data_IF_944814898291
#
_entry.id   IF_944814898291
#
_cell.length_a   1.000
_cell.length_b   1.000
_cell.length_c   1.000
_cell.angle_alpha   90.00
_cell.angle_beta   90.00
_cell.angle_gamma   90.00
#
_symmetry.space_group_name_H-M   'P 1'
#
loop_
_entity.id
_entity.type
_entity.pdbx_description
1 polymer ?
#
# COMPACT_ATOMS: atom_id res chain seq x y z
N UNK A 1 22.06 -22.35 7.22
CA UNK A 1 21.77 -20.91 7.34
C UNK A 1 20.73 -21.11 5.92
N UNK A 2 19.31 -20.81 6.64
CA UNK A 2 18.46 -20.25 5.11
C UNK A 2 18.77 -18.90 4.85
N UNK A 3 18.44 -18.63 3.67
CA UNK A 3 19.21 -17.54 2.43
C UNK A 3 18.10 -17.48 1.77
N UNK A 4 17.30 -15.90 1.29
CA UNK A 4 16.42 -15.79 0.93
C UNK A 4 16.91 -15.20 0.16
N UNK A 5 16.32 -15.26 -1.43
CA UNK A 5 16.53 -14.38 -2.52
C UNK A 5 15.67 -12.96 -2.19
N UNK A 6 15.98 -11.76 -1.95
CA UNK A 6 14.64 -10.53 -2.23
C UNK A 6 15.27 -9.18 -3.13
N UNK A 7 14.51 -8.76 -3.41
CA UNK A 7 14.15 -7.52 -4.26
C UNK A 7 14.17 -6.39 -3.31
N UNK A 8 14.83 -5.35 -3.13
CA UNK A 8 14.70 -4.12 -2.25
C UNK A 8 13.92 -3.17 -3.38
N UNK A 9 12.70 -3.00 -2.49
CA UNK A 9 11.80 -1.93 -3.27
C UNK A 9 11.51 -0.60 -2.38
N UNK A 10 12.57 -0.46 -0.82
CA UNK A 10 12.01 0.59 -0.48
C UNK A 10 13.60 0.93 -0.07
N UNK A 11 14.25 2.01 0.00
CA UNK A 11 15.33 2.24 1.13
C UNK A 11 14.84 3.59 2.47
N UNK A 12 15.11 3.53 3.40
CA UNK A 12 14.82 4.98 4.40
C UNK A 12 16.25 5.20 4.51
N UNK A 13 17.62 4.20 5.12
CA UNK A 13 18.92 4.41 5.03
C UNK A 13 20.19 3.94 4.43
N UNK A 14 20.76 4.09 5.06
CA UNK A 14 21.72 3.00 4.60
C UNK A 14 22.15 1.65 5.11
N UNK A 15 21.00 1.57 6.59
CA UNK A 15 20.89 0.16 7.07
C UNK A 15 19.50 -0.40 7.27
N UNK A 16 18.39 0.70 6.70
CA UNK A 16 17.07 0.25 6.97
C UNK A 16 16.50 0.12 5.14
N UNK A 17 16.03 -0.76 5.07
CA UNK A 17 15.33 -0.84 4.05
C UNK A 17 13.99 -1.91 3.60
N UNK A 18 13.34 -1.75 3.06
CA UNK A 18 11.89 -2.71 2.66
C UNK A 18 12.52 -3.89 1.44
N UNK A 19 12.08 -4.69 1.79
CA UNK A 19 12.32 -5.69 0.44
C UNK A 19 11.18 -6.88 0.14
N UNK A 20 10.96 -7.24 -0.74
CA UNK A 20 9.83 -8.55 -1.42
C UNK A 20 10.63 -9.65 -1.24
N UNK A 21 10.36 -10.95 -0.75
CA UNK A 21 10.84 -11.93 -1.31
C UNK A 21 10.44 -12.91 -2.95
N UNK A 22 11.52 -12.90 -3.46
CA UNK A 22 11.35 -13.18 -4.72
C UNK A 22 10.11 -14.42 -5.15
N UNK A 23 9.68 -15.02 -4.71
CA UNK A 23 9.14 -16.03 -4.21
C UNK A 23 7.72 -15.76 -4.05
N UNK A 24 7.68 -14.50 -4.10
CA UNK A 24 5.92 -13.56 -3.53
C UNK A 24 5.79 -13.45 -4.78
N UNK A 25 6.45 -12.46 -5.90
CA UNK A 25 6.39 -11.93 -7.23
C UNK A 25 4.46 -12.45 -7.83
N UNK A 26 4.82 -14.19 -7.70
CA UNK A 26 2.88 -13.97 -8.11
C UNK A 26 2.06 -13.52 -7.50
N UNK A 27 2.24 -13.61 -6.18
CA UNK A 27 0.83 -13.04 -5.24
C UNK A 27 1.12 -11.70 -5.57
N UNK A 28 1.93 -10.95 -5.23
CA UNK A 28 2.24 -9.32 -5.37
C UNK A 28 1.26 -8.90 -6.60
N UNK A 29 1.66 -9.75 -7.59
CA UNK A 29 1.47 -9.54 -9.25
C UNK A 29 -0.55 -9.48 -8.74
N UNK A 30 -1.27 -10.43 -8.27
CA UNK A 30 -2.46 -11.31 -7.82
C UNK A 30 -3.06 -10.19 -7.23
N UNK A 31 -2.76 -9.50 -6.15
CA UNK A 31 -2.84 -7.95 -5.61
C UNK A 31 -2.79 -7.08 -6.09
N UNK A 32 -1.95 -6.87 -6.96
CA UNK A 32 -2.22 -5.69 -8.33
C UNK A 32 -2.98 -5.97 -8.82
N UNK A 33 -2.98 -6.64 -9.41
CA UNK A 33 -4.78 -6.87 -10.67
C UNK A 33 -5.52 -7.30 -9.55
N UNK A 34 -6.11 -7.59 -8.47
CA UNK A 34 -7.27 -7.28 -7.93
C UNK A 34 -7.93 -5.87 -7.56
N UNK A 35 -6.29 -5.27 -7.13
CA UNK A 35 -6.65 -3.83 -6.51
C UNK A 35 -6.56 -2.88 -7.70
N UNK A 36 -6.54 -3.12 -8.94
CA UNK A 36 -6.41 -2.41 -10.36
C UNK A 36 -8.30 -2.74 -10.79
N UNK A 37 -8.62 -3.64 -10.57
CA UNK A 37 -9.95 -4.24 -11.03
C UNK A 37 -11.45 -3.50 -10.08
N UNK A 38 -11.03 -3.70 -8.27
CA UNK A 38 -11.72 -3.55 -7.62
C UNK A 38 -11.68 -2.38 -7.16
N UNK A 39 -10.91 -1.37 -6.44
CA UNK A 39 -10.74 -0.56 -5.81
C UNK A 39 -10.93 0.96 -6.52
N UNK A 40 -11.25 1.37 -8.17
CA UNK A 40 -11.66 1.90 -8.66
C UNK A 40 -13.31 2.70 -8.68
N UNK A 41 -14.09 1.22 -8.07
CA UNK A 41 -15.57 1.60 -7.65
C UNK A 41 -15.46 1.08 -6.41
N UNK A 42 -14.48 1.18 -5.58
CA UNK A 42 -14.63 1.10 -3.93
C UNK A 42 -15.18 1.76 -3.10
N UNK A 43 -15.78 1.49 -1.87
CA UNK A 43 -16.57 2.51 -1.30
C UNK A 43 -14.93 3.36 -1.02
N UNK A 44 -15.16 5.37 -0.98
CA UNK A 44 -14.67 6.01 -0.61
C UNK A 44 -14.49 6.01 1.13
N UNK A 45 -13.68 6.29 2.00
CA UNK A 45 -13.69 6.36 3.43
C UNK A 45 -14.21 7.34 3.68
N UNK A 46 -15.05 7.58 4.17
CA UNK A 46 -15.71 8.93 4.64
C UNK A 46 -15.57 8.95 6.45
N UNK A 47 -15.06 9.60 6.53
CA UNK A 47 -14.37 10.29 7.61
C UNK A 47 -12.90 9.69 8.52
N UNK A 48 -13.24 9.37 10.05
CA UNK A 48 -11.73 8.40 10.47
C UNK A 48 -11.02 7.30 10.10
N UNK A 49 -10.08 7.51 9.84
CA UNK A 49 -9.45 5.39 9.49
C UNK A 49 -9.35 4.80 10.35
N UNK A 50 -9.49 4.37 10.32
CA UNK A 50 -9.37 2.44 11.60
C UNK A 50 -7.40 2.50 11.61
N UNK A 51 -6.76 3.59 12.88
CA UNK A 51 -5.26 2.53 12.05
C UNK A 51 -5.15 1.20 12.33
N UNK A 52 -5.63 -0.02 12.37
CA UNK A 52 -5.73 -1.27 12.14
C UNK A 52 -6.07 -1.84 11.02
N UNK A 53 -6.68 -1.01 9.96
CA UNK A 53 -7.40 -1.40 8.66
C UNK A 53 -6.47 -1.46 7.86
N UNK A 54 -6.08 -2.19 6.59
CA UNK A 54 -5.62 -1.73 5.35
C UNK A 54 -7.09 -1.21 4.62
N UNK A 55 -6.48 -0.06 3.79
CA UNK A 55 -6.94 0.55 2.70
C UNK A 55 -6.56 0.63 1.27
N UNK A 56 -7.02 1.13 0.01
CA UNK A 56 -6.63 1.25 -0.94
C UNK A 56 -6.15 2.33 -1.32
N UNK A 57 -5.50 3.04 -2.18
CA UNK A 57 -4.88 4.23 -2.37
C UNK A 57 -3.97 4.52 -3.62
N UNK A 58 -4.15 5.13 -4.42
CA UNK A 58 -3.69 5.58 -5.87
C UNK A 58 -1.87 6.07 -5.56
N UNK A 59 -0.51 5.61 -5.86
CA UNK A 59 0.18 5.84 -5.72
C UNK A 59 0.63 6.73 -6.75
N UNK A 60 0.92 8.10 -6.62
CA UNK A 60 0.94 9.70 -7.55
C UNK A 60 1.89 9.08 -8.90
N UNK A 61 2.93 8.59 -8.41
CA UNK A 61 4.31 8.23 -9.57
C UNK A 61 3.85 7.60 -10.84
N UNK A 62 3.20 6.55 -10.38
CA UNK A 62 2.72 5.58 -11.67
C UNK A 62 0.82 5.48 -11.64
N UNK A 63 0.21 5.93 -10.91
CA UNK A 63 -0.95 6.35 -10.61
C UNK A 63 -1.70 4.60 -10.48
N UNK A 64 -1.08 3.68 -10.03
CA UNK A 64 -1.58 2.45 -9.94
C UNK A 64 -2.10 1.96 -8.55
N UNK A 65 -2.68 1.68 -8.17
CA UNK A 65 -4.08 1.01 -6.87
C UNK A 65 -2.93 -0.05 -5.99
N UNK A 66 -2.43 0.48 -4.92
CA UNK A 66 -1.90 -0.08 -3.28
C UNK A 66 -2.39 -0.28 -2.49
N UNK A 67 -2.04 -1.12 -1.84
CA UNK A 67 -2.71 -1.16 -0.10
C UNK A 67 -1.94 -0.39 0.87
N UNK A 68 -2.29 0.45 1.45
CA UNK A 68 -2.33 1.50 2.65
C UNK A 68 -2.40 1.11 3.83
N UNK A 69 -1.84 1.69 5.04
CA UNK A 69 -2.30 2.09 5.95
C UNK A 69 -2.03 3.74 6.25
N UNK A 70 -2.80 4.09 7.22
CA UNK A 70 -2.80 5.38 7.55
C UNK A 70 -1.71 5.52 8.76
N UNK A 71 -1.04 6.60 8.65
CA UNK A 71 -0.03 6.36 9.72
C UNK A 71 0.05 7.84 10.84
N UNK A 72 -0.82 9.19 9.96
CA UNK A 72 -1.45 10.43 10.73
C UNK A 72 -2.37 10.42 9.69
N UNK A 73 -3.19 11.67 10.29
CA UNK A 73 -4.59 12.31 9.62
C UNK A 73 -4.38 13.77 10.25
N UNK A 74 -4.18 14.62 9.39
CA UNK A 74 -4.06 15.67 9.46
C UNK A 74 -4.67 16.38 8.74
N UNK A 75 -4.31 17.65 7.84
CA UNK A 75 -5.32 18.41 6.73
C UNK A 75 -5.14 16.94 5.37
N UNK A 76 -4.28 16.22 5.27
CA UNK A 76 -4.20 15.15 4.30
C UNK A 76 -3.66 13.93 5.40
N UNK A 77 -4.12 12.33 4.43
CA UNK A 77 -3.61 11.48 5.50
C UNK A 77 -1.90 10.95 4.58
N UNK A 78 -1.41 10.87 6.22
CA UNK A 78 -0.04 10.09 5.64
C UNK A 78 -0.36 8.85 5.75
N UNK A 79 0.16 7.86 4.35
CA UNK A 79 0.16 6.56 4.44
C UNK A 79 1.03 6.18 3.83
N UNK A 80 1.61 4.76 4.33
CA UNK A 80 2.04 3.92 3.78
C UNK A 80 1.75 2.61 3.03
N UNK A 81 2.58 2.04 2.51
CA UNK A 81 1.87 1.09 1.07
C UNK A 81 2.71 0.23 1.44
N UNK A 82 2.22 -0.47 2.17
CA UNK A 82 2.79 -1.38 3.15
C UNK A 82 3.85 -2.98 2.38
N UNK A 83 3.23 -3.02 0.92
CA UNK A 83 3.93 -4.24 0.14
C UNK A 83 4.91 -3.59 -0.17
N UNK A 84 5.18 -2.07 -0.39
CA UNK A 84 5.90 -1.54 -1.17
C UNK A 84 7.54 -0.84 0.22
N UNK A 85 6.83 -0.52 1.17
CA UNK A 85 7.48 0.73 2.09
C UNK A 85 7.62 2.12 2.29
N UNK A 86 7.15 2.67 0.57
CA UNK A 86 7.10 3.91 0.53
C UNK A 86 5.84 4.43 1.44
N UNK A 87 5.90 5.63 1.80
CA UNK A 87 4.89 6.63 2.13
C UNK A 87 4.55 7.68 1.41
N UNK A 88 3.41 8.49 1.44
CA UNK A 88 3.14 9.66 0.82
C UNK A 88 1.67 10.22 1.59
N UNK A 89 1.71 11.27 1.21
CA UNK A 89 0.99 11.99 1.67
C UNK A 89 -0.27 12.38 0.78
N UNK A 90 -1.67 11.67 0.87
CA UNK A 90 -3.10 11.84 -0.19
C UNK A 90 -3.70 12.59 0.58
N UNK A 91 -4.74 12.92 -0.40
CA UNK A 91 -5.70 13.68 -0.04
C UNK A 91 -6.73 12.60 0.34
N UNK A 92 -7.62 13.38 1.18
CA UNK A 92 -8.51 12.64 2.31
C UNK A 92 -9.67 12.16 1.23
N UNK A 93 -9.80 12.61 0.16
CA UNK A 93 -10.84 11.54 -0.88
C UNK A 93 -10.39 10.80 -1.46
N UNK A 94 -9.07 10.46 -1.68
CA UNK A 94 -8.04 9.18 -2.02
C UNK A 94 -8.20 7.78 -1.56
N UNK A 95 -8.72 7.80 -0.51
CA UNK A 95 -8.18 6.49 0.26
C UNK A 95 -10.00 5.83 -0.22
N UNK A 96 -9.83 4.63 -0.02
CA UNK A 96 -11.00 3.49 -0.14
C UNK A 96 -10.94 2.08 0.35
N UNK A 97 -11.71 1.77 0.98
CA UNK A 97 -11.98 0.46 1.68
C UNK A 97 -11.73 -0.53 0.48
N UNK A 98 -11.24 -1.33 1.25
CA UNK A 98 -10.47 -2.61 0.48
C UNK A 98 -11.80 -4.08 0.40
N UNK A 99 -12.05 -4.15 -0.98
CA UNK A 99 -12.81 -5.28 -1.06
C UNK A 99 -12.76 -6.57 -0.50
N UNK A 100 -12.80 -7.24 0.76
CA UNK A 100 -12.70 -8.59 1.23
C UNK A 100 -11.38 -9.09 1.39
N UNK A 101 -10.82 -9.77 1.64
CA UNK A 101 -9.24 -10.47 2.23
C UNK A 101 -8.28 -9.78 1.34
N UNK A 102 -8.49 -8.74 0.74
CA UNK A 102 -7.38 -7.69 0.04
C UNK A 102 -6.75 -6.93 0.93
#
# INVERSE_FOLDING_TARGET
MDVELVGVTHVLDAITFWAQNVNDDQAIENIRNALADKCPTAQRLLGTPNPQKIYGAVFSEDSCWYRCKVLQQTDNFHVSYIDYGNTEFISRSALVELPGEL
#
